data_IF_039284639551
#
_entry.id   IF_039284639551
#
_cell.length_a   1.000
_cell.length_b   1.000
_cell.length_c   1.000
_cell.angle_alpha   90.00
_cell.angle_beta   90.00
_cell.angle_gamma   90.00
#
_symmetry.space_group_name_H-M   'P 1'
#
loop_
_entity.id
_entity.type
_entity.pdbx_description
1 polymer ?
#
# COMPACT_ATOMS: atom_id res chain seq x y z
N UNK A 1 -17.90 12.66 -13.69
CA UNK A 1 -16.58 11.81 -13.55
C UNK A 1 -16.66 11.46 -11.98
N UNK A 2 -16.20 10.67 -11.06
CA UNK A 2 -16.76 10.30 -10.09
C UNK A 2 -16.13 11.58 -8.89
N UNK A 3 -16.73 11.63 -8.10
CA UNK A 3 -16.26 12.54 -6.64
C UNK A 3 -15.83 11.84 -5.91
N UNK A 4 -14.90 11.98 -5.42
CA UNK A 4 -14.22 11.35 -4.23
C UNK A 4 -14.26 12.03 -3.06
N UNK A 5 -14.71 10.91 -1.92
CA UNK A 5 -14.94 11.77 -0.36
C UNK A 5 -13.15 12.25 -0.48
N UNK A 6 -13.07 13.42 -0.15
CA UNK A 6 -11.50 13.83 0.56
C UNK A 6 -11.56 13.21 1.99
N UNK A 7 -11.57 12.13 2.38
CA UNK A 7 -10.82 11.82 3.57
C UNK A 7 -10.17 12.40 4.28
N UNK A 8 -9.84 12.32 5.92
CA UNK A 8 -8.65 12.81 6.20
C UNK A 8 -7.46 12.30 5.67
N UNK A 9 -7.41 11.34 5.50
CA UNK A 9 -6.66 10.05 4.90
C UNK A 9 -5.68 10.42 3.71
N UNK A 10 -6.61 10.44 3.17
CA UNK A 10 -6.75 11.30 2.05
C UNK A 10 -5.71 12.48 2.00
N UNK A 11 -6.34 13.83 2.51
CA UNK A 11 -6.01 14.90 2.91
C UNK A 11 -4.61 14.71 3.75
N UNK A 12 -4.18 13.80 4.55
CA UNK A 12 -3.20 13.93 5.01
C UNK A 12 -1.85 13.20 4.22
N UNK A 13 -2.41 12.36 3.14
CA UNK A 13 -1.66 12.02 2.58
C UNK A 13 -1.26 12.61 0.93
N UNK A 14 -2.08 13.57 0.79
CA UNK A 14 -1.78 14.90 -0.49
C UNK A 14 -0.68 15.80 0.48
N UNK A 15 -0.87 16.18 1.81
CA UNK A 15 -0.06 17.16 2.27
C UNK A 15 1.40 16.45 2.19
N UNK A 16 1.88 15.39 2.84
CA UNK A 16 2.94 14.63 3.28
C UNK A 16 3.54 14.82 1.93
N UNK A 17 2.80 13.48 1.01
CA UNK A 17 3.57 13.55 -0.31
C UNK A 17 4.00 15.50 -0.62
N UNK A 18 2.98 16.23 -0.47
CA UNK A 18 3.52 17.39 -1.10
C UNK A 18 4.99 18.31 -0.62
N UNK A 19 4.65 18.02 1.09
CA UNK A 19 5.91 18.58 2.11
C UNK A 19 7.11 17.55 1.68
N UNK A 20 7.48 16.39 1.72
CA UNK A 20 8.32 15.83 1.04
C UNK A 20 9.12 15.99 -0.29
N UNK A 21 7.93 16.20 -1.08
CA UNK A 21 8.66 17.13 -2.36
C UNK A 21 8.89 18.55 -2.29
N UNK A 22 8.81 18.53 -0.92
CA UNK A 22 8.93 20.39 -1.00
C UNK A 22 8.19 21.39 -2.19
N UNK A 23 7.16 20.80 -2.59
CA UNK A 23 6.14 21.37 -3.12
C UNK A 23 5.14 22.82 -2.21
N UNK A 24 5.16 23.85 -2.79
CA UNK A 24 4.05 24.99 -1.74
C UNK A 24 2.91 24.62 -2.75
N UNK A 25 1.97 24.72 -1.75
CA UNK A 25 0.43 24.34 -2.19
C UNK A 25 -0.35 25.76 -3.11
N UNK A 26 0.30 26.94 -2.64
CA UNK A 26 -0.04 28.14 -3.50
C UNK A 26 0.50 27.89 -5.14
N UNK A 27 1.32 27.32 -5.59
CA UNK A 27 2.27 27.04 -6.28
C UNK A 27 1.37 25.95 -7.40
N UNK A 28 1.46 24.60 -6.72
CA UNK A 28 0.60 23.86 -6.78
C UNK A 28 -0.95 24.09 -7.24
N UNK A 29 -1.28 24.96 -6.65
CA UNK A 29 -2.61 25.74 -7.17
C UNK A 29 -2.92 26.17 -8.71
N UNK A 30 -1.68 27.10 -8.68
CA UNK A 30 -1.60 27.97 -9.77
C UNK A 30 -1.30 26.89 -11.12
N UNK A 31 -0.52 25.43 -10.71
CA UNK A 31 -0.39 24.64 -11.76
C UNK A 31 -1.49 23.83 -12.37
N UNK A 32 -2.63 23.37 -11.24
CA UNK A 32 -4.19 23.17 -11.64
C UNK A 32 -5.04 24.04 -11.58
N UNK A 33 -4.84 25.55 -12.96
CA UNK A 33 -5.65 26.54 -12.63
C UNK A 33 -6.49 26.42 -11.92
N UNK A 34 -5.90 26.58 -10.28
CA UNK A 34 -7.48 27.02 -9.44
C UNK A 34 -6.86 28.30 -8.90
N UNK A 35 -7.60 28.53 -7.89
CA UNK A 35 -7.27 29.65 -6.39
C UNK A 35 -6.14 29.10 -5.74
N UNK A 36 -4.99 30.46 -5.70
CA UNK A 36 -4.27 30.09 -4.59
C UNK A 36 -3.93 29.91 -3.48
N UNK A 37 -5.45 29.45 -2.98
CA UNK A 37 -5.89 28.69 -1.61
C UNK A 37 -6.28 27.21 -1.34
N UNK A 38 -6.46 26.99 -3.04
CA UNK A 38 -7.25 25.66 -3.05
C UNK A 38 -6.78 24.59 -2.90
N UNK A 39 -5.22 24.30 -2.84
CA UNK A 39 -4.75 22.92 -2.21
C UNK A 39 -4.84 23.07 -0.23
N UNK A 40 -4.87 24.76 0.01
CA UNK A 40 -4.65 24.55 1.56
C UNK A 40 -5.89 24.51 2.12
N UNK A 41 -7.43 24.54 0.96
CA UNK A 41 -8.59 24.33 1.35
C UNK A 41 -8.84 23.14 1.17
N UNK A 42 -8.29 22.02 0.20
CA UNK A 42 -8.06 20.89 0.75
C UNK A 42 -7.28 20.03 2.02
N UNK A 43 -6.01 20.13 2.14
CA UNK A 43 -5.29 20.21 3.16
C UNK A 43 -6.33 20.15 4.45
N UNK A 44 -7.42 21.63 4.71
CA UNK A 44 -7.66 21.85 5.64
C UNK A 44 -9.15 21.35 6.15
N UNK A 45 -9.64 20.65 5.02
CA UNK A 45 -11.14 20.18 5.16
C UNK A 45 -11.79 21.06 4.80
N UNK A 46 -12.03 22.12 4.06
CA UNK A 46 -12.74 22.86 3.59
C UNK A 46 -13.42 22.63 2.57
N UNK A 47 -12.65 21.43 1.59
CA UNK A 47 -13.55 21.49 0.41
C UNK A 47 -13.76 19.42 0.50
N UNK A 48 -14.55 19.38 0.67
CA UNK A 48 -15.37 17.89 0.72
C UNK A 48 -14.88 16.99 -0.20
N UNK A 49 -15.44 17.13 -1.44
CA UNK A 49 -15.07 15.79 -2.66
C UNK A 49 -14.17 16.38 -3.44
N UNK A 50 -13.46 15.98 -4.26
CA UNK A 50 -12.83 16.17 -5.74
C UNK A 50 -13.12 15.06 -6.52
N UNK A 51 -13.30 15.99 -7.79
CA UNK A 51 -12.89 14.99 -9.38
C UNK A 51 -11.56 14.12 -9.07
N UNK A 52 -12.38 12.95 -9.59
CA UNK A 52 -10.71 11.80 -9.60
C UNK A 52 -9.85 12.76 -10.48
N UNK A 53 -9.88 12.60 -11.48
CA UNK A 53 -9.08 13.26 -12.80
C UNK A 53 -8.40 14.11 -12.14
N UNK A 54 -8.90 15.73 -11.54
CA UNK A 54 -8.10 16.51 -10.72
C UNK A 54 -7.62 16.15 -9.25
N UNK A 55 -7.67 14.68 -8.73
CA UNK A 55 -6.85 14.02 -7.81
C UNK A 55 -5.80 13.58 -8.19
N UNK A 56 -5.97 12.93 -9.74
CA UNK A 56 -5.38 12.01 -10.44
C UNK A 56 -4.10 13.26 -10.97
N UNK A 57 -4.36 14.39 -11.35
CA UNK A 57 -3.74 15.60 -11.79
C UNK A 57 -2.85 16.33 -10.32
N UNK A 58 -3.75 16.39 -9.60
CA UNK A 58 -2.65 16.64 -8.47
C UNK A 58 -1.55 15.83 -7.69
N UNK A 59 -1.65 14.45 -7.77
CA UNK A 59 -0.66 13.71 -7.72
C UNK A 59 0.26 13.79 -8.44
N UNK A 60 0.32 13.54 -9.51
CA UNK A 60 1.09 13.48 -10.93
C UNK A 60 2.08 15.00 -10.83
N UNK A 61 1.43 16.11 -10.67
CA UNK A 61 1.89 17.13 -10.32
C UNK A 61 2.74 17.42 -9.37
N UNK A 62 2.71 16.66 -8.14
CA UNK A 62 3.35 16.71 -7.11
C UNK A 62 4.63 16.15 -7.61
N UNK A 63 4.59 14.52 -7.87
CA UNK A 63 5.58 13.56 -8.06
C UNK A 63 5.94 13.99 -9.66
N UNK A 64 5.30 14.42 -10.37
CA UNK A 64 6.88 14.73 -11.63
C UNK A 64 7.33 13.43 -12.27
N UNK A 65 6.58 12.44 -12.23
CA UNK A 65 7.23 11.30 -12.64
C UNK A 65 6.56 10.83 -13.85
N UNK A 66 7.52 9.74 -14.52
CA UNK A 66 7.06 9.58 -16.04
C UNK A 66 6.13 8.26 -15.82
N UNK A 67 5.19 8.27 -16.62
CA UNK A 67 3.84 7.25 -16.87
C UNK A 67 4.15 5.77 -16.14
N UNK A 68 4.73 4.68 -16.37
CA UNK A 68 5.74 3.46 -15.70
C UNK A 68 5.94 4.08 -14.32
N UNK A 69 6.87 5.43 -13.76
CA UNK A 69 7.44 5.63 -12.58
C UNK A 69 6.11 5.99 -11.77
N UNK A 70 4.89 6.59 -12.37
CA UNK A 70 4.07 7.09 -11.82
C UNK A 70 3.12 5.55 -11.38
N UNK A 71 2.55 4.67 -12.11
CA UNK A 71 2.20 3.85 -11.86
C UNK A 71 2.63 3.10 -10.51
N UNK A 72 4.21 2.47 -10.78
CA UNK A 72 4.73 1.93 -9.83
C UNK A 72 4.96 3.01 -8.51
N UNK A 73 4.94 4.52 -8.07
CA UNK A 73 5.00 5.25 -7.30
C UNK A 73 3.57 4.81 -6.76
N UNK A 74 1.96 4.84 -7.44
CA UNK A 74 1.12 4.95 -7.15
C UNK A 74 0.62 3.67 -6.08
N UNK A 75 1.35 2.30 -6.54
CA UNK A 75 1.11 1.03 -6.59
C UNK A 75 1.71 1.00 -4.70
N UNK A 76 3.04 1.51 -4.78
CA UNK A 76 3.65 1.66 -3.40
C UNK A 76 2.92 2.99 -2.13
N UNK A 77 2.43 3.89 -2.84
CA UNK A 77 1.66 4.79 -1.99
C UNK A 77 0.69 4.33 -1.58
N UNK A 78 -0.33 3.18 -2.17
CA UNK A 78 -1.24 2.72 -1.82
C UNK A 78 -1.12 1.79 -0.78
N UNK A 79 -0.19 1.19 -1.36
CA UNK A 79 0.47 -0.32 -0.07
C UNK A 79 0.77 0.46 1.55
N UNK A 80 1.60 1.42 1.00
CA UNK A 80 2.03 2.11 2.49
C UNK A 80 0.74 2.76 3.15
N UNK A 81 -0.40 3.37 2.07
CA UNK A 81 -1.78 3.53 3.18
C UNK A 81 -2.67 2.75 3.56
N UNK A 82 -2.40 1.49 2.85
CA UNK A 82 -3.63 0.58 3.19
C UNK A 82 -2.74 0.31 4.49
N UNK A 83 -1.47 -0.58 4.72
CA UNK A 83 -0.70 -0.73 5.71
C UNK A 83 -1.05 -0.41 7.17
N UNK A 84 -1.74 0.44 7.54
CA UNK A 84 -2.45 0.95 8.74
C UNK A 84 -3.75 0.54 8.74
N UNK A 85 -4.54 0.61 7.92
CA UNK A 85 -5.95 0.41 7.98
C UNK A 85 -6.68 -0.76 7.93
N UNK A 86 -7.60 -0.46 9.05
CA UNK A 86 -8.91 -1.82 9.01
C UNK A 86 -9.20 -1.87 8.02
N UNK A 87 -10.05 -3.27 7.68
CA UNK A 87 -10.80 -3.66 6.41
C UNK A 87 -12.09 -2.46 5.99
N UNK A 88 -12.56 -2.16 7.26
CA UNK A 88 -13.28 -1.28 7.22
C UNK A 88 -12.84 0.05 7.10
N UNK A 89 -12.10 0.54 7.13
CA UNK A 89 -11.57 1.77 6.56
C UNK A 89 -10.87 2.11 5.31
N UNK A 90 -10.52 0.69 4.71
CA UNK A 90 -9.95 0.75 3.55
C UNK A 90 -10.86 0.65 2.23
N UNK A 91 -11.94 0.15 2.81
CA UNK A 91 -13.74 -0.17 2.35
C UNK A 91 -14.45 1.26 1.80
N UNK A 92 -13.86 1.95 2.68
CA UNK A 92 -14.10 3.63 2.82
C UNK A 92 -13.63 4.99 1.99
N UNK A 93 -12.40 4.71 1.57
CA UNK A 93 -11.42 5.03 0.99
C UNK A 93 -11.52 4.80 -0.46
N UNK A 94 -12.05 5.31 -1.12
CA UNK A 94 -12.75 5.17 -2.46
C UNK A 94 -12.17 5.88 -3.33
N UNK A 95 -10.76 6.70 -3.66
CA UNK A 95 -9.64 6.89 -4.16
C UNK A 95 -8.63 5.63 -4.08
N UNK A 96 -8.22 4.89 -3.10
CA UNK A 96 -7.49 3.84 -3.07
C UNK A 96 -7.72 2.60 -4.16
N UNK A 97 -9.61 2.38 -4.05
CA UNK A 97 -10.06 1.58 -5.20
C UNK A 97 -10.20 2.27 -6.14
N UNK A 98 -10.06 3.23 -6.46
CA UNK A 98 -10.17 3.88 -7.96
C UNK A 98 -8.81 3.97 -8.73
N UNK A 99 -7.70 4.21 -7.91
CA UNK A 99 -5.96 4.04 -8.24
C UNK A 99 -5.91 2.37 -8.66
N UNK A 100 -6.21 1.58 -7.88
CA UNK A 100 -5.86 0.15 -8.06
C UNK A 100 -7.13 -0.14 -9.40
N UNK A 101 -7.72 0.44 -9.64
CA UNK A 101 -9.16 -0.30 -11.13
C UNK A 101 -8.66 0.18 -12.37
N UNK A 102 -8.17 1.99 -12.06
CA UNK A 102 -8.28 2.46 -13.52
C UNK A 102 -6.79 2.74 -13.55
N UNK A 103 -5.46 2.84 -12.44
CA UNK A 103 -4.25 3.54 -12.47
C UNK A 103 -3.11 2.22 -12.83
N UNK A 104 -3.14 2.05 -11.29
CA UNK A 104 -2.52 0.50 -11.19
C UNK A 104 -2.36 -0.70 -12.94
N UNK A 105 -1.36 -1.00 -13.47
CA UNK A 105 -0.65 -1.63 -14.72
C UNK A 105 -0.43 -3.01 -13.99
N UNK A 106 -0.38 -4.25 -14.66
CA UNK A 106 -0.65 -5.65 -14.43
C UNK A 106 -0.11 -5.95 -15.41
N UNK A 107 0.89 -7.08 -15.35
CA UNK A 107 1.77 -7.27 -16.40
C UNK A 107 0.57 -8.39 -17.30
N UNK A 108 0.42 -7.99 -18.47
CA UNK A 108 -0.37 -9.30 -19.20
C UNK A 108 0.46 -10.76 -19.29
N UNK A 109 0.11 -11.87 -18.56
CA UNK A 109 0.94 -13.25 -18.62
C UNK A 109 0.45 -13.86 -20.00
N UNK A 110 0.93 -14.62 -21.03
CA UNK A 110 1.05 -15.13 -22.02
C UNK A 110 0.39 -16.19 -21.74
N UNK A 111 -0.56 -16.65 -20.81
CA UNK A 111 -1.08 -17.77 -20.85
C UNK A 111 -2.90 -16.95 -20.99
N UNK A 112 -2.88 -15.64 -20.69
CA UNK A 112 -4.41 -14.82 -20.57
C UNK A 112 -3.92 -14.70 -22.22
N UNK A 113 -3.01 -14.25 -22.94
CA UNK A 113 -2.80 -13.85 -24.33
C UNK A 113 -3.19 -14.86 -25.30
N UNK A 114 -2.77 -16.15 -24.89
CA UNK A 114 -3.33 -17.25 -25.41
C UNK A 114 -4.81 -17.36 -25.04
N UNK A 115 -5.15 -17.62 -24.36
CA UNK A 115 -6.94 -17.67 -23.80
C UNK A 115 -7.61 -16.67 -24.82
N UNK A 116 -7.42 -15.23 -24.74
CA UNK A 116 -7.97 -14.36 -25.30
C UNK A 116 -8.01 -14.53 -26.97
N UNK A 117 -6.78 -15.15 -27.55
CA UNK A 117 -6.11 -15.38 -28.60
C UNK A 117 -7.91 -16.83 -29.00
N UNK A 118 -7.46 -17.95 -28.14
CA UNK A 118 -8.33 -18.84 -28.30
C UNK A 118 -9.97 -18.51 -28.21
N UNK A 119 -10.27 -17.71 -27.40
CA UNK A 119 -11.67 -17.23 -27.40
C UNK A 119 -12.24 -16.75 -28.36
N UNK A 120 -11.19 -15.54 -29.12
CA UNK A 120 -11.40 -14.69 -30.72
C UNK A 120 -11.88 -15.69 -31.52
N UNK A 121 -10.99 -16.51 -31.92
CA UNK A 121 -10.95 -18.05 -33.08
C UNK A 121 -12.48 -19.08 -32.82
N UNK A 122 -12.87 -18.94 -31.43
CA UNK A 122 -14.11 -19.76 -31.19
C UNK A 122 -15.11 -18.99 -31.73
N UNK A 123 -14.96 -17.53 -31.23
CA UNK A 123 -16.14 -17.09 -31.84
C UNK A 123 -16.25 -16.18 -33.14
N UNK A 124 -15.13 -16.41 -33.74
CA UNK A 124 -14.95 -16.26 -35.45
C UNK A 124 -15.28 -14.96 -35.13
N UNK A 125 -14.46 -14.11 -34.66
CA UNK A 125 -14.30 -12.62 -34.61
C UNK A 125 -13.16 -12.10 -34.60
N UNK A 126 -12.68 -10.72 -35.23
CA UNK A 126 -11.01 -10.12 -35.54
C UNK A 126 -10.66 -9.31 -34.41
N UNK A 127 -9.80 -9.31 -33.90
CA UNK A 127 -9.63 -8.26 -32.67
C UNK A 127 -10.40 -7.08 -32.92
N UNK A 128 -10.42 -5.89 -33.79
CA UNK A 128 -10.74 -4.78 -34.35
C UNK A 128 -12.48 -5.26 -33.95
N UNK A 129 -13.23 -6.26 -34.55
CA UNK A 129 -14.61 -6.52 -34.58
C UNK A 129 -15.15 -6.71 -32.98
N UNK A 130 -14.38 -7.01 -32.20
CA UNK A 130 -14.14 -7.92 -30.78
C UNK A 130 -14.51 -6.56 -30.05
N UNK A 131 -13.49 -5.01 -30.57
CA UNK A 131 -13.46 -4.17 -30.09
C UNK A 131 -14.71 -3.54 -30.03
N UNK A 132 -14.95 -3.45 -31.32
CA UNK A 132 -16.07 -2.71 -31.39
C UNK A 132 -17.42 -3.06 -30.69
N UNK A 133 -17.58 -4.55 -30.37
CA UNK A 133 -18.33 -5.16 -29.53
C UNK A 133 -18.35 -4.53 -28.35
N UNK A 134 -17.07 -4.52 -27.88
CA UNK A 134 -17.23 -4.17 -25.97
C UNK A 134 -17.63 -2.34 -26.26
N UNK A 135 -17.66 -1.79 -26.99
CA UNK A 135 -17.88 -0.18 -27.50
C UNK A 135 -19.33 -0.16 -27.07
N UNK A 136 -19.86 -1.55 -27.86
CA UNK A 136 -21.59 -1.24 -27.65
C UNK A 136 -21.88 -1.32 -26.14
N UNK A 137 -21.11 -1.52 -24.72
CA UNK A 137 -21.66 -1.23 -23.99
C UNK A 137 -22.53 -2.32 -23.62
N UNK A 138 -22.92 -3.10 -24.23
CA UNK A 138 -23.97 -3.78 -23.81
C UNK A 138 -24.43 -4.72 -22.45
N UNK A 139 -23.20 -4.36 -21.35
CA UNK A 139 -23.59 -4.87 -20.16
C UNK A 139 -24.62 -3.41 -19.42
N UNK A 140 -24.21 -2.13 -19.82
CA UNK A 140 -24.72 -1.30 -19.59
C UNK A 140 -26.32 -0.87 -20.14
N UNK A 141 -26.98 -0.76 -18.77
CA UNK A 141 -28.53 0.30 -19.30
C UNK A 141 -28.13 1.56 -20.28
N UNK A 142 -28.78 1.65 -20.97
CA UNK A 142 -28.63 2.99 -22.45
C UNK A 142 -28.94 4.53 -21.32
N UNK A 143 -29.78 4.59 -20.18
CA UNK A 143 -29.71 5.68 -19.68
C UNK A 143 -28.43 5.94 -18.60
N UNK A 144 -28.15 4.66 -18.29
CA UNK A 144 -26.59 4.75 -17.66
C UNK A 144 -25.66 5.10 -18.12
N UNK A 145 -25.25 4.55 -19.67
CA UNK A 145 -24.30 4.70 -20.68
C UNK A 145 -24.14 5.97 -20.71
N UNK A 146 -25.70 6.51 -21.04
CA UNK A 146 -25.37 8.55 -21.00
C UNK A 146 -24.52 9.15 -20.38
N UNK A 147 -24.76 8.72 -18.90
CA UNK A 147 -24.18 9.50 -17.34
C UNK A 147 -23.56 9.46 -17.24
N UNK A 148 -22.05 8.12 -17.73
CA UNK A 148 -21.41 7.39 -18.05
C UNK A 148 -19.70 8.50 -18.78
N UNK A 149 -18.90 8.83 -18.36
CA UNK A 149 -17.84 9.58 -18.84
C UNK A 149 -17.15 8.24 -19.80
N UNK A 150 -16.83 8.29 -21.07
CA UNK A 150 -15.79 6.80 -21.77
C UNK A 150 -14.69 6.92 -21.19
N UNK A 151 -14.58 5.67 -21.45
CA UNK A 151 -12.93 4.78 -20.36
C UNK A 151 -12.52 5.30 -18.98
N UNK A 152 -13.77 5.88 -18.58
CA UNK A 152 -13.80 6.23 -16.58
C UNK A 152 -14.63 5.41 -15.56
N UNK A 153 -13.75 4.90 -14.84
CA UNK A 153 -14.32 3.94 -13.98
C UNK A 153 -15.34 4.62 -12.69
N UNK A 154 -16.62 4.41 -12.54
CA UNK A 154 -17.29 4.89 -11.08
C UNK A 154 -17.50 3.61 -10.18
N UNK A 155 -17.43 3.58 -9.25
CA UNK A 155 -17.16 3.19 -7.78
C UNK A 155 -18.20 3.79 -7.68
N UNK A 156 -19.54 3.02 -6.95
CA UNK A 156 -20.35 2.75 -5.77
C UNK A 156 -20.02 2.23 -4.54
N UNK A 157 -19.91 2.59 -3.77
CA UNK A 157 -20.00 1.52 -2.29
C UNK A 157 -21.25 1.47 -1.70
N UNK A 158 -21.83 0.33 -1.62
CA UNK A 158 -23.07 0.02 -1.28
C UNK A 158 -22.78 -0.63 0.28
N UNK A 159 -23.58 -0.58 0.83
CA UNK A 159 -23.68 -0.96 2.20
C UNK A 159 -24.80 -2.04 2.29
N UNK A 160 -24.10 -3.82 2.77
CA UNK A 160 -25.01 -4.63 2.61
C UNK A 160 -25.43 -4.26 4.07
N UNK A 161 -26.97 -4.81 4.72
CA UNK A 161 -27.39 -5.45 5.87
C UNK A 161 -27.14 -6.32 6.88
N UNK A 162 -25.64 -6.27 6.50
CA UNK A 162 -24.37 -7.14 7.07
C UNK A 162 -23.36 -6.42 7.44
N UNK A 163 -23.16 -5.23 8.08
CA UNK A 163 -22.00 -4.34 8.07
C UNK A 163 -21.35 -4.57 7.17
N UNK A 164 -21.67 -5.04 5.86
CA UNK A 164 -20.07 -5.60 4.58
C UNK A 164 -20.41 -4.21 4.02
N UNK A 165 -19.69 -3.70 3.41
CA UNK A 165 -19.59 -2.96 2.03
C UNK A 165 -19.07 -3.47 0.84
N UNK A 166 -20.00 -3.68 -0.26
CA UNK A 166 -19.41 -3.95 -1.57
C UNK A 166 -19.28 -2.64 -2.97
N UNK A 167 -18.08 -2.62 -2.96
CA UNK A 167 -17.58 -2.16 -4.11
C UNK A 167 -18.27 -2.61 -5.73
N UNK A 168 -19.46 -1.82 -5.92
CA UNK A 168 -19.67 -1.74 -7.51
C UNK A 168 -19.06 -1.10 -8.49
N UNK A 169 -18.25 -1.62 -9.48
CA UNK A 169 -17.98 -0.93 -10.33
C UNK A 169 -18.67 -0.66 -11.72
N UNK A 170 -18.69 0.40 -12.12
CA UNK A 170 -19.42 0.88 -13.64
C UNK A 170 -18.62 1.49 -14.22
N UNK A 171 -18.45 1.16 -15.80
CA UNK A 171 -17.92 1.79 -16.66
C UNK A 171 -18.14 1.81 -18.39
N UNK A 172 -18.14 2.80 -18.97
CA UNK A 172 -18.35 2.55 -20.10
C UNK A 172 -16.63 3.02 -21.26
N UNK A 173 -17.28 2.17 -22.15
CA UNK A 173 -15.54 1.51 -23.16
C UNK A 173 -16.07 1.98 -24.44
N UNK A 174 -14.82 3.08 -24.68
CA UNK A 174 -14.42 3.58 -26.07
C UNK A 174 -13.27 3.03 -26.16
N UNK A 175 -12.84 2.18 -26.38
CA UNK A 175 -11.46 1.76 -26.27
C UNK A 175 -10.84 1.78 -27.84
N UNK A 176 -9.69 1.75 -28.41
CA UNK A 176 -8.81 2.17 -29.63
C UNK A 176 -9.05 0.36 -30.42
N UNK A 177 -9.50 0.73 -31.62
CA UNK A 177 -9.95 -0.30 -31.88
C UNK A 177 -8.06 -1.50 -32.04
N UNK A 178 -7.54 -0.69 -32.15
CA UNK A 178 -6.08 -1.86 -31.88
C UNK A 178 -5.86 -2.20 -30.41
N UNK A 179 -6.66 -2.03 -29.46
CA UNK A 179 -6.21 -2.43 -28.13
C UNK A 179 -6.03 -4.01 -28.03
N UNK A 180 -6.79 -5.03 -28.76
CA UNK A 180 -6.74 -5.99 -28.54
C UNK A 180 -5.47 -7.14 -29.49
N UNK A 181 -5.36 -6.44 -30.63
CA UNK A 181 -4.51 -6.50 -31.78
C UNK A 181 -2.97 -6.43 -31.08
N UNK A 182 -2.98 -5.05 -30.47
CA UNK A 182 -1.32 -4.56 -29.41
C UNK A 182 -1.11 -5.12 -28.42
N UNK A 183 -2.67 -6.40 -27.72
CA UNK A 183 -1.86 -6.74 -26.61
C UNK A 183 -2.12 -8.14 -27.21
N UNK A 184 -2.08 -8.80 -28.04
CA UNK A 184 -1.91 -10.35 -28.89
C UNK A 184 -0.66 -10.19 -29.62
N UNK A 185 -0.07 -8.88 -29.95
CA UNK A 185 1.38 -8.68 -30.33
C UNK A 185 2.41 -8.58 -29.51
N UNK A 186 2.62 -8.31 -28.46
CA UNK A 186 2.55 -8.07 -27.59
C UNK A 186 3.19 -6.62 -27.41
N UNK A 187 2.98 -5.52 -28.02
CA UNK A 187 2.94 -4.02 -28.20
C UNK A 187 2.45 -3.15 -26.30
N UNK A 188 1.47 -4.40 -26.00
CA UNK A 188 1.12 -3.46 -24.87
C UNK A 188 1.48 -4.95 -23.67
N UNK A 189 1.98 -4.23 -22.95
CA UNK A 189 2.83 -5.65 -22.19
C UNK A 189 2.18 -5.50 -20.46
N UNK A 190 1.86 -4.37 -20.24
CA UNK A 190 0.48 -3.94 -19.09
C UNK A 190 -0.46 -3.12 -19.73
N UNK A 191 -1.72 -4.11 -18.49
CA UNK A 191 -2.76 -3.14 -19.06
C UNK A 191 -3.57 -2.97 -17.03
N UNK A 192 -4.28 -1.91 -17.37
CA UNK A 192 -4.99 -2.00 -15.90
C UNK A 192 -6.30 -3.06 -15.47
N UNK A 193 -6.75 -3.08 -14.39
CA UNK A 193 -7.61 -4.41 -14.07
C UNK A 193 -9.16 -4.10 -14.64
N UNK A 194 -9.60 -2.97 -14.85
CA UNK A 194 -10.76 -2.45 -15.38
C UNK A 194 -10.92 -3.32 -16.61
N UNK A 195 -9.96 -2.59 -17.83
CA UNK A 195 -9.84 -2.76 -18.80
C UNK A 195 -9.78 -4.62 -19.42
N UNK A 196 -8.90 -4.56 -18.39
CA UNK A 196 -9.21 -6.51 -18.63
C UNK A 196 -9.95 -7.41 -18.63
N UNK A 197 -10.30 -6.61 -17.45
CA UNK A 197 -11.87 -7.31 -16.69
C UNK A 197 -12.97 -6.87 -17.79
N UNK A 198 -12.89 -5.91 -18.21
CA UNK A 198 -13.98 -5.69 -19.55
C UNK A 198 -13.98 -6.82 -20.79
N UNK A 199 -12.45 -6.84 -21.25
CA UNK A 199 -12.42 -7.88 -22.05
C UNK A 199 -13.13 -9.09 -21.89
N UNK A 200 -12.24 -9.87 -20.46
CA UNK A 200 -12.99 -10.62 -20.39
C UNK A 200 -14.29 -11.24 -19.80
N UNK A 201 -15.26 -10.10 -19.61
CA UNK A 201 -16.43 -10.18 -19.49
C UNK A 201 -17.45 -9.79 -20.81
N UNK A 202 -16.46 -9.64 -21.62
CA UNK A 202 -17.33 -9.30 -22.96
C UNK A 202 -17.06 -10.88 -23.68
N UNK A 203 -16.01 -11.17 -23.74
CA UNK A 203 -15.37 -12.72 -23.99
C UNK A 203 -16.70 -13.87 -23.76
N UNK A 204 -17.13 -13.71 -22.39
CA UNK A 204 -17.65 -14.69 -21.34
C UNK A 204 -19.43 -14.82 -21.83
N UNK A 205 -19.29 -13.05 -22.29
CA UNK A 205 -20.81 -12.95 -22.66
C UNK A 205 -21.06 -13.10 -24.38
N UNK A 206 -20.16 -12.83 -24.37
CA UNK A 206 -20.36 -13.39 -26.49
C UNK A 206 -20.46 -14.98 -26.52
N UNK A 207 -19.73 -15.85 -25.44
CA UNK A 207 -19.59 -17.29 -25.44
C UNK A 207 -21.29 -17.30 -24.85
N UNK A 208 -21.94 -16.64 -24.46
CA UNK A 208 -23.44 -16.94 -23.87
C UNK A 208 -23.45 -17.43 -22.03
N UNK A 209 -22.62 -17.33 -21.70
CA UNK A 209 -22.75 -17.28 -19.92
C UNK A 209 -23.62 -16.55 -19.26
N UNK A 210 -24.47 -17.16 -18.16
CA UNK A 210 -24.73 -16.28 -17.62
C UNK A 210 -24.66 -15.22 -16.71
N UNK A 211 -25.26 -14.02 -17.44
CA UNK A 211 -24.73 -12.47 -16.35
C UNK A 211 -24.41 -13.04 -15.10
N UNK A 212 -25.26 -12.98 -14.41
CA UNK A 212 -24.83 -13.54 -13.04
C UNK A 212 -23.53 -14.19 -12.55
N UNK A 213 -23.13 -15.63 -13.32
CA UNK A 213 -21.84 -15.83 -13.20
C UNK A 213 -20.31 -15.49 -14.17
N UNK A 214 -20.68 -14.50 -14.35
CA UNK A 214 -20.19 -14.19 -15.26
C UNK A 214 -18.53 -13.44 -14.83
N UNK A 215 -19.36 -12.36 -13.53
CA UNK A 215 -18.39 -11.62 -12.46
C UNK A 215 -17.37 -12.70 -12.15
N UNK A 216 -18.13 -13.46 -10.84
CA UNK A 216 -17.21 -14.26 -10.65
C UNK A 216 -16.37 -15.06 -11.36
N UNK A 217 -16.32 -16.15 -12.81
CA UNK A 217 -15.30 -15.97 -13.37
C UNK A 217 -14.23 -15.49 -14.15
N UNK A 218 -14.77 -14.15 -14.28
CA UNK A 218 -13.87 -13.11 -14.65
C UNK A 218 -13.10 -12.80 -13.61
N UNK A 219 -13.51 -12.91 -12.45
CA UNK A 219 -12.36 -12.35 -11.44
C UNK A 219 -11.75 -13.68 -10.86
N UNK A 220 -11.82 -15.49 -10.74
CA UNK A 220 -11.55 -16.50 -10.98
C UNK A 220 -10.29 -16.14 -12.11
N UNK A 221 -10.23 -16.20 -13.07
CA UNK A 221 -9.67 -15.91 -14.40
C UNK A 221 -8.28 -15.04 -14.37
N UNK A 222 -8.70 -14.05 -13.67
CA UNK A 222 -8.07 -12.97 -13.20
C UNK A 222 -6.95 -13.37 -12.44
N UNK A 223 -7.59 -13.64 -11.12
CA UNK A 223 -6.58 -14.16 -9.93
C UNK A 223 -5.59 -15.18 -10.46
N UNK A 224 -6.07 -16.33 -11.25
CA UNK A 224 -5.16 -17.69 -11.71
C UNK A 224 -4.29 -16.77 -12.60
N UNK A 225 -4.22 -15.97 -12.94
CA UNK A 225 -3.07 -14.84 -13.98
C UNK A 225 -2.79 -13.34 -13.38
N UNK A 226 -2.89 -13.39 -12.14
CA UNK A 226 -2.05 -12.73 -11.05
C UNK A 226 -2.36 -11.06 -11.15
N UNK A 227 -3.66 -10.88 -11.39
CA UNK A 227 -4.62 -9.43 -11.51
C UNK A 227 -5.49 -9.70 -10.31
N UNK A 228 -4.04 -9.22 -9.15
CA UNK A 228 -4.89 -9.61 -7.71
C UNK A 228 -5.51 -8.00 -7.60
N UNK A 229 -6.19 -8.09 -7.37
CA UNK A 229 -6.86 -6.47 -6.47
C UNK A 229 -6.02 -6.55 -4.96
N UNK A 230 -5.83 -5.38 -4.84
CA UNK A 230 -5.15 -5.30 -3.43
C UNK A 230 -5.96 -5.72 -2.12
N UNK A 231 -6.99 -5.73 -2.25
CA UNK A 231 -7.99 -6.61 -1.15
C UNK A 231 -7.92 -7.93 -0.92
N UNK A 232 -7.63 -8.70 -2.55
CA UNK A 232 -7.23 -10.00 -2.89
C UNK A 232 -5.72 -10.09 -2.59
N UNK A 233 -4.85 -9.19 -2.49
CA UNK A 233 -3.47 -9.39 -2.34
C UNK A 233 -3.07 -9.56 -1.02
N UNK A 234 -3.72 -8.82 -0.22
CA UNK A 234 -3.82 -8.37 1.03
C UNK A 234 -4.57 -9.70 1.89
N UNK A 235 -5.58 -10.19 1.53
CA UNK A 235 -5.81 -11.69 2.31
C UNK A 235 -5.21 -12.68 1.97
N UNK A 236 -4.59 -12.71 1.02
CA UNK A 236 -3.75 -14.20 0.80
C UNK A 236 -2.24 -13.94 1.36
N UNK A 237 -2.06 -12.81 1.34
CA UNK A 237 -1.13 -12.56 2.64
C UNK A 237 -1.31 -13.09 4.28
N UNK A 238 -2.39 -12.35 4.65
CA UNK A 238 -3.19 -12.72 5.34
C UNK A 238 -3.20 -14.48 5.97
N UNK A 239 -4.12 -15.33 4.83
CA UNK A 239 -4.35 -16.42 4.94
C UNK A 239 -3.34 -16.97 4.83
N UNK A 240 -2.28 -16.63 4.31
CA UNK A 240 -0.67 -17.40 4.23
C UNK A 240 -0.26 -17.19 5.57
N UNK A 241 -0.45 -16.34 6.76
CA UNK A 241 0.43 -16.00 7.67
C UNK A 241 -0.44 -16.83 8.75
N UNK A 242 -1.62 -16.84 8.34
CA UNK A 242 -2.23 -17.55 9.85
C UNK A 242 -2.52 -19.14 8.81
N UNK A 243 -2.17 -19.53 8.43
CA UNK A 243 -1.96 -21.11 7.60
C UNK A 243 -0.72 -21.49 8.12
N UNK A 244 0.28 -20.99 7.95
CA UNK A 244 1.82 -20.76 8.22
C UNK A 244 1.94 -20.83 10.30
N UNK A 245 1.36 -19.77 10.86
CA UNK A 245 0.81 -20.13 12.29
C UNK A 245 0.50 -20.97 12.32
N UNK A 246 -0.78 -21.52 11.88
CA UNK A 246 -1.37 -22.93 12.31
C UNK A 246 -0.89 -24.58 11.94
N UNK A 247 0.41 -24.21 11.27
CA UNK A 247 1.42 -25.34 11.06
C UNK A 247 2.67 -24.75 11.50
N UNK A 248 2.71 -24.26 12.42
CA UNK A 248 4.18 -24.25 13.22
C UNK A 248 5.09 -23.88 12.40
N UNK A 249 5.05 -23.00 10.91
CA UNK A 249 6.19 -23.32 10.54
C UNK A 249 6.80 -21.87 10.60
N UNK A 250 8.21 -22.01 10.05
CA UNK A 250 9.25 -20.58 10.30
C UNK A 250 8.27 -19.78 8.91
N UNK A 251 8.90 -18.27 9.46
CA UNK A 251 8.31 -17.36 8.30
C UNK A 251 9.84 -17.55 7.39
N UNK A 252 9.14 -16.76 6.33
CA UNK A 252 10.58 -16.05 5.67
C UNK A 252 10.72 -14.81 5.14
N UNK A 253 12.02 -14.25 5.21
CA UNK A 253 11.32 -12.65 4.85
C UNK A 253 10.52 -11.83 3.69
N UNK A 254 10.41 -13.22 2.73
CA UNK A 254 8.94 -13.06 1.19
C UNK A 254 8.14 -13.19 1.90
N UNK A 255 7.45 -13.80 2.85
CA UNK A 255 6.30 -14.44 3.47
C UNK A 255 5.68 -12.69 4.48
N UNK A 256 6.04 -11.84 4.82
CA UNK A 256 5.68 -10.59 5.41
C UNK A 256 5.97 -9.29 4.51
N UNK A 257 5.19 -8.14 4.45
CA UNK A 257 5.23 -7.20 4.05
C UNK A 257 6.37 -6.20 5.28
N UNK A 258 7.26 -5.61 4.62
CA UNK A 258 7.95 -5.58 5.73
C UNK A 258 7.68 -4.17 6.77
N UNK A 259 6.67 -4.35 6.37
CA UNK A 259 5.94 -2.56 7.16
C UNK A 259 5.21 -3.07 8.77
N UNK A 260 5.19 -4.18 9.21
CA UNK A 260 4.81 -4.51 10.54
C UNK A 260 5.50 -4.35 11.08
N UNK A 261 6.97 -4.98 10.74
CA UNK A 261 8.13 -5.27 11.76
C UNK A 261 8.26 -3.75 11.85
N UNK A 262 8.66 -2.56 10.68
CA UNK A 262 8.89 -1.50 10.80
C UNK A 262 7.95 -0.40 11.91
N UNK A 263 6.54 -0.74 12.08
CA UNK A 263 5.65 0.06 12.68
C UNK A 263 5.80 -0.51 14.27
N UNK A 264 6.10 -1.96 14.30
CA UNK A 264 6.53 -2.33 15.78
C UNK A 264 8.04 -2.11 15.94
N UNK A 265 8.92 -1.69 15.15
CA UNK A 265 10.57 -0.88 15.55
C UNK A 265 10.04 0.53 15.88
N UNK A 266 9.27 1.12 14.83
CA UNK A 266 8.85 2.80 15.27
C UNK A 266 8.06 3.07 16.51
N UNK A 267 7.27 2.13 16.88
CA UNK A 267 6.53 2.25 17.96
C UNK A 267 6.90 1.66 19.42
N UNK A 268 7.96 0.75 19.53
CA UNK A 268 9.04 0.38 20.42
C UNK A 268 9.72 1.85 20.95
N UNK A 269 10.55 1.67 19.65
CA UNK A 269 11.48 2.88 19.81
C UNK A 269 10.94 4.15 20.33
N UNK A 270 9.73 4.33 20.13
CA UNK A 270 9.38 5.81 20.30
C UNK A 270 9.23 5.35 22.22
N UNK A 271 8.44 4.46 22.42
CA UNK A 271 8.69 4.25 23.93
C UNK A 271 9.27 3.97 24.60
N UNK A 272 10.58 3.69 24.11
CA UNK A 272 12.29 3.97 24.53
C UNK A 272 12.45 4.98 24.72
N UNK A 273 12.28 6.12 23.51
CA UNK A 273 12.71 7.17 23.88
C UNK A 273 11.67 8.02 24.91
N UNK A 274 10.19 7.86 24.94
CA UNK A 274 9.45 8.41 26.05
C UNK A 274 9.85 7.91 27.71
N UNK A 275 10.58 6.78 28.03
CA UNK A 275 11.41 6.58 28.89
C UNK A 275 12.38 7.15 29.33
N UNK A 276 13.21 7.97 28.41
CA UNK A 276 14.13 8.87 28.42
C UNK A 276 13.80 9.93 28.71
N UNK A 277 12.67 10.50 28.15
CA UNK A 277 12.24 11.90 28.48
C UNK A 277 11.60 11.60 30.20
N UNK A 278 11.16 10.82 30.71
CA UNK A 278 10.66 10.17 31.68
C UNK A 278 11.92 10.22 33.17
N UNK A 279 13.00 10.15 32.50
CA UNK A 279 14.18 10.21 33.47
C UNK A 279 14.30 10.92 33.43
N UNK A 280 14.73 12.19 32.50
CA UNK A 280 15.15 13.67 32.18
C UNK A 280 14.16 14.22 33.11
N UNK A 281 12.88 14.18 33.13
CA UNK A 281 11.56 14.52 34.09
C UNK A 281 11.83 14.56 35.61
N UNK A 282 12.07 13.58 36.07
CA UNK A 282 12.66 13.31 37.38
C UNK A 282 14.13 13.68 37.85
N UNK A 283 15.23 13.98 37.09
CA UNK A 283 16.46 14.15 37.64
C UNK A 283 17.08 14.71 36.60
N UNK A 284 17.29 16.07 35.76
CA UNK A 284 18.03 16.26 34.48
C UNK A 284 19.77 16.06 34.68
N UNK A 285 20.23 16.00 35.39
CA UNK A 285 21.86 15.98 35.41
C UNK A 285 22.03 14.24 35.73
N UNK A 286 21.21 13.78 36.88
CA UNK A 286 21.20 11.98 36.31
C UNK A 286 21.51 12.15 35.03
N UNK A 287 19.78 12.20 34.53
CA UNK A 287 19.81 11.39 32.84
C UNK A 287 21.07 12.11 31.58
N UNK A 288 21.96 13.26 31.98
CA UNK A 288 22.67 14.17 31.03
C UNK A 288 23.81 12.87 31.26
N UNK A 289 24.51 12.67 32.81
CA UNK A 289 25.24 11.74 33.42
C UNK A 289 25.21 10.23 32.53
N UNK A 290 23.75 9.85 32.62
CA UNK A 290 23.59 8.54 32.18
C UNK A 290 23.75 8.18 30.55
N UNK A 291 23.55 9.27 30.07
CA UNK A 291 23.00 9.35 28.55
C UNK A 291 24.19 9.42 27.75
N UNK A 292 25.32 9.95 28.51
CA UNK A 292 26.54 10.56 27.70
C UNK A 292 27.35 8.81 27.99
N UNK A 293 27.36 8.46 29.29
CA UNK A 293 27.54 7.04 29.45
C UNK A 293 27.31 6.10 28.61
N UNK A 294 25.97 6.14 28.23
CA UNK A 294 25.26 5.14 26.80
C UNK A 294 25.79 5.40 26.08
N UNK A 295 25.32 6.89 25.18
CA UNK A 295 26.13 6.90 24.25
C UNK A 295 27.87 6.66 23.79
N UNK A 296 28.39 6.92 24.83
CA UNK A 296 29.82 6.86 24.98
C UNK A 296 29.70 4.94 24.41
N UNK A 297 29.40 4.28 25.62
CA UNK A 297 29.05 2.92 25.18
C UNK A 297 28.99 2.25 23.80
N UNK A 298 27.79 2.51 23.52
CA UNK A 298 27.18 2.39 22.38
C UNK A 298 28.43 2.82 20.64
N UNK A 299 28.90 3.60 20.87
CA UNK A 299 29.68 4.39 20.21
C UNK A 299 31.21 3.42 20.08
N UNK A 300 31.38 2.99 21.38
CA UNK A 300 32.61 1.92 21.03
C UNK A 300 32.22 0.52 20.47
N UNK A 301 30.60 0.22 21.03
CA UNK A 301 30.34 -1.36 20.59
C UNK A 301 29.39 -1.26 20.87
N UNK A 302 28.63 -1.21 19.68
CA UNK A 302 26.58 -1.05 19.63
C UNK A 302 26.27 -2.68 19.70
N UNK A 303 27.07 -3.19 19.39
CA UNK A 303 26.21 -5.07 19.46
C UNK A 303 26.12 -5.10 20.81
N UNK A 304 27.81 -5.27 21.69
CA UNK A 304 27.32 -5.44 23.13
C UNK A 304 26.49 -4.59 23.63
N UNK A 305 26.08 -3.44 23.45
CA UNK A 305 25.55 -2.61 24.29
C UNK A 305 24.01 -3.32 24.13
N UNK A 306 23.30 -3.16 22.90
CA UNK A 306 22.49 -3.86 22.91
C UNK A 306 22.03 -5.05 23.71
N UNK A 307 22.73 -6.00 23.13
CA UNK A 307 22.64 -7.08 24.20
C UNK A 307 22.67 -7.21 25.44
N UNK A 308 23.05 -6.06 26.14
CA UNK A 308 23.28 -6.27 27.87
C UNK A 308 21.54 -5.55 28.45
N UNK A 309 21.48 -4.49 27.28
CA UNK A 309 20.42 -3.75 27.16
C UNK A 309 18.64 -4.67 27.22
N UNK A 310 19.13 -5.44 26.01
CA UNK A 310 18.11 -6.55 25.24
C UNK A 310 17.94 -7.44 26.63
N UNK A 311 18.64 -7.49 27.61
CA UNK A 311 18.77 -8.83 28.64
C UNK A 311 17.36 -8.53 29.18
N UNK A 312 16.86 -9.79 29.58
CA UNK A 312 15.30 -9.94 30.14
C UNK A 312 15.29 -9.18 31.86
N UNK A 313 15.73 -8.26 31.94
CA UNK A 313 15.95 -7.97 33.80
C UNK A 313 14.67 -7.82 34.02
N UNK A 314 13.26 -7.66 33.70
CA UNK A 314 11.87 -7.33 33.92
C UNK A 314 11.56 -8.90 34.75
N UNK A 315 12.88 -10.25 34.19
CA UNK A 315 12.13 -11.52 34.88
C UNK A 315 13.25 -11.65 36.40
N UNK A 316 13.45 -10.56 36.81
CA UNK A 316 14.39 -10.27 37.75
C UNK A 316 13.37 -10.66 39.53
N UNK A 317 13.13 -11.06 40.10
CA UNK A 317 12.32 -10.59 41.15
C UNK A 317 13.01 -9.79 42.16
N UNK A 318 11.86 -8.93 42.68
CA UNK A 318 12.07 -7.55 43.28
C UNK A 318 12.94 -7.52 44.75
N UNK A 319 13.17 -9.05 44.88
CA UNK A 319 14.47 -9.31 46.23
C UNK A 319 15.51 -8.95 45.67
N UNK A 320 15.73 -9.73 44.40
CA UNK A 320 17.17 -10.03 43.94
C UNK A 320 17.76 -8.82 43.21
N UNK A 321 17.10 -8.15 43.04
CA UNK A 321 17.54 -6.70 41.97
C UNK A 321 19.22 -6.20 42.63
N UNK A 322 18.88 -5.76 44.21
CA UNK A 322 19.93 -5.30 44.62
C UNK A 322 21.51 -6.39 44.42
N UNK A 323 21.38 -8.01 45.11
CA UNK A 323 22.30 -8.54 44.69
C UNK A 323 22.37 -8.97 43.28
N UNK A 324 21.91 -9.03 42.47
CA UNK A 324 22.29 -9.16 40.76
C UNK A 324 23.07 -7.63 40.59
N UNK A 325 22.70 -6.62 41.33
CA UNK A 325 23.51 -5.30 40.53
C UNK A 325 24.51 -4.94 41.19
N UNK A 326 25.08 -5.71 42.32
CA UNK A 326 26.11 -6.00 43.28
C UNK A 326 27.09 -7.40 42.24
N UNK A 327 26.70 -8.21 41.76
CA UNK A 327 27.24 -9.43 41.30
C UNK A 327 27.92 -8.50 39.86
N UNK A 328 26.76 -8.04 39.27
CA UNK A 328 26.97 -7.26 37.48
C UNK A 328 28.27 -6.52 37.88
N UNK A 329 28.55 -5.47 39.12
CA UNK A 329 29.55 -4.17 39.07
C UNK A 329 30.76 -5.26 39.50
N UNK A 330 30.27 -6.10 39.85
CA UNK A 330 31.73 -7.23 40.33
C UNK A 330 32.40 -7.72 39.18
N UNK A 331 31.34 -8.29 38.45
CA UNK A 331 31.66 -8.97 37.11
C UNK A 331 32.60 -7.83 36.19
N UNK A 332 31.58 -6.87 36.24
CA UNK A 332 32.02 -5.44 34.73
C UNK A 332 33.79 -4.95 35.67
N UNK A 333 33.60 -5.11 36.36
CA UNK A 333 34.89 -4.52 37.30
C UNK A 333 36.09 -5.46 36.82
N UNK A 334 36.38 -7.05 37.59
CA UNK A 334 37.39 -7.96 37.04
C UNK A 334 37.43 -8.46 35.66
N UNK A 335 36.41 -7.96 34.84
CA UNK A 335 36.78 -7.55 33.00
C UNK A 335 37.49 -6.47 32.68
N UNK A 336 37.48 -5.45 33.39
CA UNK A 336 38.33 -4.31 33.16
C UNK A 336 39.42 -4.01 33.69
N UNK A 337 39.64 -4.88 35.01
CA UNK A 337 40.85 -5.36 35.47
C UNK A 337 41.58 -6.04 34.82
N UNK A 338 41.40 -7.02 34.89
CA UNK A 338 41.89 -8.07 33.87
C UNK A 338 42.63 -7.36 32.37
N UNK A 339 42.33 -6.43 31.48
CA UNK A 339 42.46 -5.49 30.32
C UNK A 339 43.23 -5.01 31.09
N UNK A 340 43.50 -4.21 31.50
CA UNK A 340 44.71 -3.36 32.40
C UNK A 340 46.29 -4.19 32.47
N UNK A 341 46.03 -5.36 33.17
CA UNK A 341 46.95 -5.97 33.04
C UNK A 341 47.96 -6.97 32.07
N UNK A 342 46.89 -6.84 31.13
CA UNK A 342 47.39 -7.42 29.34
C UNK A 342 48.02 -6.30 28.87
N UNK A 343 48.32 -5.05 29.07
CA UNK A 343 48.74 -4.39 28.67
C UNK A 343 50.43 -4.14 28.69
N UNK A 344 50.43 -4.54 30.21
CA UNK A 344 51.65 -4.33 30.35
C UNK A 344 52.75 -5.25 30.41
N UNK A 345 52.54 -6.55 29.73
CA UNK A 345 53.31 -8.21 29.20
C UNK A 345 53.43 -8.29 28.16
N UNK A 346 53.13 -7.56 27.47
CA UNK A 346 53.48 -6.75 25.65
C UNK A 346 54.36 -5.50 25.39
N UNK A 347 55.06 -5.20 26.33
CA UNK A 347 56.19 -4.20 26.35
C UNK A 347 57.44 -4.65 26.45
#
# INVERSE_FOLDING_TARGET
MPNIELTENLRSTIRDLRKSKKKRGDELSKELGKGASYISQIENGKIKEIDFALLNKIFRKITDLSDDEYAEYMDNLIDDSMAHMTKEEIEREEWIHQFNFEIRKFPIPDTLITYIKEQLEKLNVTPSEFVQIINKNRPLDPSMAESLEPNKLKIEIVDTSKNSYISRTLIKFDLPETLIDDILSKKILSINYITMQGILYNILLSEGYPEESIHESVRTLLRENGFLTLQERNKLIHDNISEKQSKNEDFTFYDVQPTDYDKKYVTLKREINENFDFIRDKDLLYAIEKLEKLLRNMNFDLGLVIAIMSSPLAKLPDDKKKDFWKDYTALLKSYIKSSTNSQENNK
#
